data_IF_224041923002
#
_entry.id   IF_224041923002
#
_cell.length_a   1.000
_cell.length_b   1.000
_cell.length_c   1.000
_cell.angle_alpha   90.00
_cell.angle_beta   90.00
_cell.angle_gamma   90.00
#
_symmetry.space_group_name_H-M   'P 1'
#
loop_
_entity.id
_entity.type
_entity.pdbx_description
1 polymer ?
#
# COMPACT_ATOMS: atom_id res chain seq x y z
N UNK A 1 -15.96 -3.10 -0.92
CA UNK A 1 -15.86 -4.15 -2.13
C UNK A 1 -14.01 -3.92 -2.81
N UNK A 2 -13.35 -5.04 -2.68
CA UNK A 2 -12.30 -4.79 -3.00
C UNK A 2 -12.20 -3.90 -4.82
N UNK A 3 -11.24 -3.60 -4.51
CA UNK A 3 -10.72 -2.72 -6.04
C UNK A 3 -9.40 -3.11 -6.71
N UNK A 4 -9.22 -3.05 -7.59
CA UNK A 4 -7.53 -3.38 -8.54
C UNK A 4 -6.27 -2.04 -7.97
N UNK A 5 -5.64 -2.12 -7.52
CA UNK A 5 -4.59 -1.39 -7.43
C UNK A 5 -3.65 -1.95 -7.92
N UNK A 6 -2.99 -0.46 -8.71
CA UNK A 6 -1.67 -0.63 -9.77
C UNK A 6 -0.40 0.40 -9.12
N UNK A 7 0.35 0.31 -8.82
CA UNK A 7 1.31 1.15 -8.21
C UNK A 7 2.78 0.73 -7.87
N UNK A 8 3.84 1.52 -7.95
CA UNK A 8 5.20 1.45 -8.05
C UNK A 8 5.64 1.63 -6.30
N UNK A 9 5.98 0.41 -5.87
CA UNK A 9 6.53 0.10 -4.48
C UNK A 9 7.81 1.73 -4.28
N UNK A 10 7.25 2.79 -3.38
CA UNK A 10 8.57 3.49 -3.39
C UNK A 10 9.12 2.68 -1.81
N UNK A 11 8.86 2.40 -0.95
CA UNK A 11 9.51 2.25 0.38
C UNK A 11 8.62 0.28 0.37
N UNK A 12 9.66 -0.43 0.79
CA UNK A 12 8.71 -1.79 1.42
C UNK A 12 9.61 -1.97 2.48
N UNK A 13 8.65 -2.72 4.03
CA UNK A 13 9.30 -2.56 5.55
C UNK A 13 8.98 -4.26 5.44
N UNK A 14 9.72 -5.07 5.95
CA UNK A 14 9.68 -6.14 6.45
C UNK A 14 8.56 -6.11 7.72
N UNK A 15 8.00 -7.15 8.36
CA UNK A 15 7.24 -7.19 9.48
C UNK A 15 8.45 -6.99 10.84
N UNK A 16 9.65 -7.24 10.91
CA UNK A 16 10.58 -7.30 11.33
C UNK A 16 10.87 -6.09 12.04
N UNK A 17 11.03 -5.01 10.20
CA UNK A 17 11.60 -3.25 9.97
C UNK A 17 9.91 -2.39 10.65
N UNK A 18 8.81 -3.17 11.01
CA UNK A 18 7.68 -2.24 11.59
C UNK A 18 7.55 -1.53 12.87
N UNK A 19 8.71 -2.38 13.59
CA UNK A 19 8.99 -1.79 15.28
C UNK A 19 10.10 -0.40 14.93
N UNK A 20 10.49 -0.47 14.23
CA UNK A 20 11.64 0.26 13.96
C UNK A 20 10.93 1.82 13.21
N UNK A 21 9.79 1.80 12.64
CA UNK A 21 9.63 2.67 11.59
C UNK A 21 8.65 3.55 12.24
N UNK A 22 8.03 3.55 13.39
CA UNK A 22 7.65 4.58 14.24
C UNK A 22 6.25 4.58 13.79
N UNK A 23 5.74 3.87 13.23
CA UNK A 23 4.19 3.68 12.92
C UNK A 23 3.07 4.42 13.52
N UNK A 24 2.22 4.46 13.22
CA UNK A 24 0.77 4.82 13.95
C UNK A 24 -0.11 3.21 14.41
N UNK A 25 -0.11 3.53 15.88
CA UNK A 25 -0.32 2.02 16.27
C UNK A 25 -1.36 1.11 15.62
N UNK A 26 -2.48 2.11 15.46
CA UNK A 26 -3.55 1.50 14.35
C UNK A 26 -2.70 0.73 13.21
N UNK A 27 -2.02 1.18 12.70
CA UNK A 27 -1.19 0.67 11.19
C UNK A 27 -0.19 -0.62 11.61
N UNK A 28 0.44 -0.69 13.22
CA UNK A 28 1.42 -1.79 13.36
C UNK A 28 0.60 -2.83 13.94
N UNK A 29 -1.32 -2.41 14.44
CA UNK A 29 -1.78 -4.04 14.73
C UNK A 29 -2.10 -4.29 13.55
N UNK A 30 -2.71 -2.99 12.59
CA UNK A 30 -3.32 -4.30 11.45
C UNK A 30 -2.04 -5.06 10.46
N UNK A 31 -0.60 -4.53 10.27
CA UNK A 31 0.54 -4.78 10.06
C UNK A 31 1.21 -5.97 10.36
N UNK A 32 0.64 -6.45 11.88
CA UNK A 32 1.18 -7.36 12.73
C UNK A 32 1.87 -8.70 12.25
N UNK A 33 3.24 -8.74 11.78
CA UNK A 33 3.60 -10.12 11.31
C UNK A 33 3.08 -9.63 9.45
N UNK A 34 2.58 -8.79 9.26
CA UNK A 34 3.01 -8.80 7.41
C UNK A 34 3.57 -7.71 6.88
N UNK A 35 4.25 -7.56 5.63
CA UNK A 35 4.61 -6.09 4.75
C UNK A 35 3.60 -5.10 4.73
N UNK A 36 4.55 -4.11 5.18
CA UNK A 36 4.15 -2.76 4.69
C UNK A 36 4.88 -2.34 3.17
N UNK A 37 4.17 -1.93 2.39
CA UNK A 37 4.74 -1.18 1.25
C UNK A 37 4.03 0.10 1.04
N UNK A 38 4.98 0.97 0.83
CA UNK A 38 4.68 2.39 0.79
C UNK A 38 4.88 2.62 -1.08
N UNK A 39 3.38 2.75 -2.21
CA UNK A 39 3.44 2.72 -3.02
C UNK A 39 2.91 4.11 -3.45
N UNK A 40 3.76 4.70 -5.01
CA UNK A 40 3.40 5.68 -5.56
C UNK A 40 2.53 5.55 -6.64
N UNK A 41 1.59 6.04 -6.82
CA UNK A 41 0.02 5.37 -7.75
C UNK A 41 0.87 5.68 -8.95
N UNK A 42 0.74 4.73 -9.76
CA UNK A 42 0.85 4.21 -11.32
C UNK A 42 -0.46 4.64 -11.65
N UNK A 43 -0.53 5.18 -13.04
CA UNK A 43 -1.82 5.83 -13.62
C UNK A 43 -2.35 4.58 -14.47
N UNK A 44 -3.30 4.09 -13.96
CA UNK A 44 -4.86 3.55 -14.88
C UNK A 44 -5.86 3.19 -13.78
N UNK A 45 -7.36 4.00 -14.65
CA UNK A 45 -8.33 4.45 -13.77
C UNK A 45 -9.86 3.87 -13.37
N UNK A 46 -9.44 3.92 -11.66
CA UNK A 46 -10.28 3.50 -11.26
C UNK A 46 -10.02 3.75 -9.46
N UNK A 47 -10.16 5.29 -9.09
CA UNK A 47 -10.98 5.54 -7.75
C UNK A 47 -11.31 6.72 -7.55
N UNK A 48 -12.13 7.44 -7.94
CA UNK A 48 -12.32 8.92 -8.67
C UNK A 48 -12.56 9.62 -7.44
N UNK A 49 -13.03 9.21 -6.21
CA UNK A 49 -13.45 10.02 -4.94
C UNK A 49 -13.11 10.58 -3.76
N UNK A 50 -11.89 9.74 -3.29
CA UNK A 50 -11.46 9.55 -1.96
C UNK A 50 -10.51 9.96 -1.18
N UNK A 51 -9.20 10.24 -2.34
CA UNK A 51 -7.95 10.30 -2.36
C UNK A 51 -7.68 11.62 -1.53
N UNK A 52 -8.72 12.70 -2.30
CA UNK A 52 -8.61 14.40 -2.19
C UNK A 52 -8.56 14.99 -0.49
N UNK A 53 -9.09 14.38 0.03
CA UNK A 53 -9.24 15.01 1.77
C UNK A 53 -7.92 14.36 2.36
N UNK A 54 -7.27 13.33 2.26
CA UNK A 54 -5.51 13.46 2.85
C UNK A 54 -5.09 14.26 2.36
N UNK A 55 -5.20 14.97 0.91
CA UNK A 55 -4.16 15.81 0.31
C UNK A 55 -4.16 17.49 0.40
N UNK A 56 -4.46 17.40 2.05
CA UNK A 56 -4.69 18.67 2.12
C UNK A 56 -3.24 20.00 2.76
N UNK A 57 -2.46 19.33 2.49
CA UNK A 57 -0.90 19.34 2.68
C UNK A 57 0.11 18.90 1.58
N UNK A 58 0.31 18.97 0.46
CA UNK A 58 0.54 18.83 -0.72
C UNK A 58 2.22 17.96 -0.85
N UNK A 59 2.42 17.28 -1.95
CA UNK A 59 1.57 16.72 -3.15
C UNK A 59 2.65 15.48 -3.75
N UNK A 60 2.66 14.07 -2.95
CA UNK A 60 2.21 13.15 -3.98
C UNK A 60 1.35 11.80 -3.46
N UNK A 61 0.68 11.23 -4.05
CA UNK A 61 -0.14 10.19 -3.62
C UNK A 61 0.52 8.84 -3.11
N UNK A 62 1.00 8.77 -2.09
CA UNK A 62 1.48 7.66 -1.69
C UNK A 62 0.10 6.61 -1.11
N UNK A 63 0.06 5.58 -0.85
CA UNK A 63 -0.84 4.87 -0.39
C UNK A 63 -0.13 3.54 0.10
N UNK A 64 -0.37 3.45 1.34
CA UNK A 64 0.02 2.08 2.29
C UNK A 64 -0.46 0.97 1.57
N UNK A 65 0.27 0.45 1.67
CA UNK A 65 -0.85 -1.21 1.64
C UNK A 65 0.08 -2.74 2.56
N UNK A 66 -1.05 -3.26 3.23
CA UNK A 66 -0.49 -4.81 3.97
C UNK A 66 -0.88 -5.55 3.46
N UNK A 67 0.39 -6.31 2.99
CA UNK A 67 0.67 -7.69 2.05
C UNK A 67 0.85 -8.70 3.07
N UNK A 68 0.73 -10.14 3.12
CA UNK A 68 1.47 -10.72 3.36
C UNK A 68 2.77 -11.44 2.33
N UNK A 69 2.43 -10.57 1.20
CA UNK A 69 3.94 -11.34 0.36
C UNK A 69 4.78 -9.74 0.22
N UNK A 70 6.05 -9.92 0.50
CA UNK A 70 7.42 -8.77 0.34
C UNK A 70 7.26 -8.36 -1.03
N UNK A 71 6.99 -6.94 -1.34
CA UNK A 71 7.35 -6.65 -2.74
C UNK A 71 8.31 -5.40 -3.05
N UNK A 72 9.56 -5.92 -3.36
CA UNK A 72 10.77 -5.22 -3.20
C UNK A 72 10.38 -3.86 -4.24
N UNK A 73 10.76 -2.57 -3.20
CA UNK A 73 11.07 -1.56 -3.45
C UNK A 73 11.57 -1.11 -5.10
N UNK A 74 11.39 -0.09 -6.07
CA UNK A 74 10.96 0.18 -7.16
C UNK A 74 10.74 -0.91 -8.34
N UNK A 75 9.75 -1.94 -7.45
CA UNK A 75 9.02 -2.47 -8.26
C UNK A 75 7.25 -2.26 -8.18
N UNK A 76 7.00 -2.47 -9.69
CA UNK A 76 4.99 -1.91 -10.01
C UNK A 76 4.80 -3.68 -8.77
N UNK A 77 3.50 -2.98 -8.31
CA UNK A 77 2.99 -4.28 -8.02
C UNK A 77 1.34 -3.93 -8.33
N UNK A 78 0.38 -5.50 -8.79
CA UNK A 78 -0.73 -5.13 -8.81
C UNK A 78 -1.68 -6.16 -8.16
N UNK A 79 -2.70 -5.23 -7.43
CA UNK A 79 -3.26 -6.71 -6.23
C UNK A 79 -4.62 -6.05 -6.20
N UNK A 80 -5.54 -6.87 -5.58
CA UNK A 80 -6.93 -6.73 -4.98
C UNK A 80 -6.79 -6.11 -3.82
N UNK A 81 -7.36 -4.84 -3.65
CA UNK A 81 -6.88 -4.56 -2.40
C UNK A 81 -8.17 -3.76 -1.81
N UNK A 82 -8.71 -3.66 -0.30
CA UNK A 82 -9.81 -3.11 0.61
C UNK A 82 -9.37 -2.29 1.42
N UNK A 83 -10.61 -1.13 1.34
CA UNK A 83 -9.98 0.20 2.06
C UNK A 83 -10.39 -0.51 3.41
N UNK A 84 -9.22 0.29 4.15
CA UNK A 84 -9.38 -0.55 5.55
C UNK A 84 -10.12 0.60 6.80
N UNK A 85 -9.88 0.82 8.29
CA UNK A 85 -10.75 1.63 8.79
C UNK A 85 -9.74 2.90 8.52
N UNK A 86 -8.62 2.93 8.54
CA UNK A 86 -7.31 4.01 8.11
C UNK A 86 -7.35 4.09 7.23
N UNK A 87 -7.63 5.45 6.98
CA UNK A 87 -7.59 6.39 5.52
C UNK A 87 -6.46 6.26 4.56
N UNK A 88 -6.22 5.73 3.38
CA UNK A 88 -4.95 5.58 2.84
C UNK A 88 -4.16 4.84 2.93
N UNK A 89 -4.87 3.55 3.94
CA UNK A 89 -4.24 2.29 4.07
C UNK A 89 -5.20 1.07 3.51
N UNK A 90 -4.69 0.12 3.01
CA UNK A 90 -5.44 -0.81 1.92
C UNK A 90 -4.92 -1.70 2.39
N UNK A 91 -5.89 -2.88 2.56
CA UNK A 91 -5.04 -5.20 2.52
C UNK A 91 -5.35 -5.38 1.32
N UNK A 92 -3.86 -5.89 0.89
CA UNK A 92 -4.28 -6.44 -0.11
C UNK A 92 -5.37 -8.44 0.32
N UNK A 93 -6.22 -8.26 -0.95
CA UNK A 93 -7.38 -9.26 -0.08
C UNK A 93 -7.04 -10.22 -1.47
N UNK A 94 -6.29 -10.05 -2.76
CA UNK A 94 -6.15 -11.58 -3.64
C UNK A 94 -4.94 -10.57 -4.44
N UNK A 95 -3.93 -11.48 -4.94
CA UNK A 95 -2.93 -11.11 -6.03
C UNK A 95 -1.58 -10.45 -4.84
N UNK A 96 -1.27 -9.40 -5.32
CA UNK A 96 0.20 -9.25 -4.79
C UNK A 96 1.76 -9.54 -5.40
N UNK A 97 1.48 -10.34 -5.90
CA UNK A 97 3.12 -11.05 -6.59
C UNK A 97 3.81 -9.18 -7.55
N UNK A 98 4.70 -9.14 -7.84
CA UNK A 98 6.34 -8.63 -8.57
C UNK A 98 5.27 -8.56 -9.79
N UNK A 99 5.14 -7.64 -10.57
CA UNK A 99 4.78 -7.60 -12.13
C UNK A 99 6.38 -7.65 -12.73
N UNK A 100 6.76 -8.66 -13.05
CA UNK A 100 8.15 -9.74 -13.57
C UNK A 100 7.69 -8.90 -14.91
N UNK A 101 8.74 -7.79 -14.94
CA UNK A 101 9.37 -7.11 -16.01
C UNK A 101 10.22 -7.98 -17.03
N UNK A 102 9.82 -8.91 -17.30
CA UNK A 102 10.40 -10.03 -18.27
C UNK A 102 11.15 -9.01 -19.68
#
# INVERSE_FOLDING_TARGET
MPETLTADVVHALAPDELEEADLQPELETLAAGRHVLVCRKGGTPSWPERILAFLRRSPIEAVTVVTDEGVPEGEEFTAQVAETDLAGVYEVVSGGDAVDRS
#
